data_IF_286235846176
#
_entry.id   IF_286235846176
#
_cell.length_a   1.000
_cell.length_b   1.000
_cell.length_c   1.000
_cell.angle_alpha   90.00
_cell.angle_beta   90.00
_cell.angle_gamma   90.00
#
_symmetry.space_group_name_H-M   'P 1'
#
loop_
_entity.id
_entity.type
_entity.pdbx_description
1 polymer ?
#
# COMPACT_ATOMS: atom_id res chain seq x y z
N UNK A 1 9.38 -13.24 20.96
CA UNK A 1 9.22 -11.53 20.14
C UNK A 1 9.40 -10.72 20.90
N UNK A 2 9.93 -9.83 20.37
CA UNK A 2 10.53 -8.38 21.05
C UNK A 2 9.57 -6.92 20.46
N UNK A 3 8.37 -6.94 21.68
CA UNK A 3 7.35 -6.48 21.01
C UNK A 3 8.10 -4.72 21.22
N UNK A 4 8.93 -4.53 21.68
CA UNK A 4 9.14 -2.60 21.99
C UNK A 4 9.91 -2.61 20.86
N UNK A 5 10.78 -3.50 20.25
CA UNK A 5 11.53 -3.13 19.01
C UNK A 5 10.92 -3.52 17.43
N UNK A 6 9.97 -3.66 17.71
CA UNK A 6 8.57 -3.97 17.05
C UNK A 6 8.05 -2.62 16.75
N UNK A 7 7.75 -2.44 17.88
CA UNK A 7 7.24 -0.94 18.46
C UNK A 7 8.06 0.23 17.73
N UNK A 8 8.91 -0.13 18.14
CA UNK A 8 10.15 1.30 17.93
C UNK A 8 10.30 1.02 15.96
N UNK A 9 10.38 0.15 15.42
CA UNK A 9 10.93 -0.49 14.22
C UNK A 9 9.20 0.47 13.25
N UNK A 10 8.19 -0.01 14.18
CA UNK A 10 7.01 1.00 13.47
C UNK A 10 6.90 1.90 13.66
N UNK A 11 7.05 2.69 14.47
CA UNK A 11 7.13 4.20 14.49
C UNK A 11 8.15 4.79 13.67
N UNK A 12 9.15 4.19 13.34
CA UNK A 12 9.74 4.71 12.29
C UNK A 12 9.62 5.10 11.09
N UNK A 13 8.23 4.10 10.24
CA UNK A 13 7.88 3.91 9.08
C UNK A 13 6.64 4.95 9.07
N UNK A 14 6.46 5.79 10.35
CA UNK A 14 5.77 6.73 9.80
C UNK A 14 5.67 8.07 8.89
N UNK A 15 6.88 8.49 8.49
CA UNK A 15 6.86 9.67 7.63
C UNK A 15 6.35 9.02 6.19
N UNK A 16 6.63 7.53 5.66
CA UNK A 16 6.51 6.56 5.06
C UNK A 16 4.98 6.40 4.55
N UNK A 17 4.64 6.04 5.81
CA UNK A 17 3.09 5.61 5.97
C UNK A 17 1.96 7.26 5.47
N UNK A 18 2.04 8.24 6.15
CA UNK A 18 1.40 9.61 5.79
C UNK A 18 2.04 9.66 4.35
N UNK A 19 3.52 9.93 4.05
CA UNK A 19 3.43 10.24 2.32
C UNK A 19 2.43 9.25 1.35
N UNK A 20 2.63 7.62 1.98
CA UNK A 20 1.48 7.02 0.89
C UNK A 20 0.33 7.13 1.24
N UNK A 21 0.02 7.88 2.57
CA UNK A 21 -1.84 8.02 2.31
C UNK A 21 -2.40 8.85 1.66
N UNK A 22 -1.03 10.13 1.83
CA UNK A 22 -1.28 11.30 1.17
C UNK A 22 -1.43 11.45 -0.55
N UNK A 23 -0.36 10.79 -1.17
CA UNK A 23 -0.66 10.11 -2.37
C UNK A 23 -1.57 9.65 -2.94
N UNK A 24 -2.35 8.83 -2.40
CA UNK A 24 -3.66 7.86 -2.33
C UNK A 24 -4.56 9.38 -2.51
N UNK A 25 -4.74 9.84 -1.75
CA UNK A 25 -6.06 11.04 -0.98
C UNK A 25 -5.81 12.04 -2.48
N UNK A 26 -4.62 12.08 -3.25
CA UNK A 26 -4.42 12.81 -4.16
C UNK A 26 -5.01 12.63 -5.52
N UNK A 27 -4.95 11.50 -5.31
CA UNK A 27 -5.66 10.48 -6.98
C UNK A 27 -7.11 10.69 -6.42
N UNK A 28 -7.89 11.13 -7.67
CA UNK A 28 -9.56 11.15 -7.59
C UNK A 28 -10.19 9.65 -7.88
N UNK A 29 -10.55 9.11 -6.76
CA UNK A 29 -11.28 7.84 -6.77
C UNK A 29 -12.71 7.45 -6.50
N UNK A 30 -13.45 8.46 -7.40
CA UNK A 30 -14.95 7.96 -6.62
C UNK A 30 -14.76 6.76 -7.89
N UNK A 31 -16.64 6.26 -7.30
CA UNK A 31 -16.87 4.93 -7.61
C UNK A 31 -16.66 4.59 -8.73
N UNK A 32 -16.13 4.04 -9.54
CA UNK A 32 -15.65 3.65 -10.73
C UNK A 32 -14.30 4.46 -11.21
N UNK A 33 -13.67 5.13 -11.03
CA UNK A 33 -12.84 5.81 -11.03
C UNK A 33 -11.06 5.22 -10.04
N UNK A 34 -11.69 4.38 -9.58
CA UNK A 34 -10.40 3.98 -8.57
C UNK A 34 -9.40 3.28 -9.33
N UNK A 35 -9.47 3.07 -10.30
CA UNK A 35 -7.88 2.52 -11.14
C UNK A 35 -6.69 3.21 -10.36
N UNK A 36 -6.80 4.45 -11.04
CA UNK A 36 -5.42 5.48 -10.35
C UNK A 36 -5.07 5.27 -9.23
N UNK A 37 -6.07 4.84 -7.69
CA UNK A 37 -5.26 4.71 -6.53
C UNK A 37 -5.50 3.39 -6.28
N UNK A 38 -5.53 2.08 -7.26
CA UNK A 38 -5.38 0.85 -7.47
C UNK A 38 -3.89 0.55 -7.83
N UNK A 39 -3.55 1.63 -9.02
CA UNK A 39 -2.24 1.41 -9.28
C UNK A 39 -1.32 1.98 -8.20
N UNK A 40 -1.69 2.83 -7.70
CA UNK A 40 -0.52 3.40 -6.81
C UNK A 40 -0.43 2.60 -5.36
N UNK A 41 -1.27 1.71 -5.31
CA UNK A 41 -1.31 0.63 -3.89
C UNK A 41 -0.66 -0.79 -4.59
N UNK A 42 -0.87 -0.84 -5.85
CA UNK A 42 0.10 -1.95 -6.43
C UNK A 42 1.32 -1.18 -6.43
N UNK A 43 2.11 0.12 -7.01
CA UNK A 43 3.06 0.25 -6.60
C UNK A 43 4.01 0.65 -5.54
N UNK A 44 3.36 0.64 -4.49
CA UNK A 44 3.58 0.96 -2.82
C UNK A 44 3.62 -0.73 -2.66
N UNK A 45 3.08 -1.72 -2.89
CA UNK A 45 3.14 -3.57 -2.47
C UNK A 45 4.47 -4.11 -3.28
N UNK A 46 4.73 -3.44 -4.16
CA UNK A 46 5.89 -3.82 -4.91
C UNK A 46 6.86 -2.98 -4.25
N UNK A 47 6.69 -2.02 -4.05
CA UNK A 47 8.02 -1.14 -3.26
C UNK A 47 8.31 -2.01 -1.97
N UNK A 48 7.42 -2.51 -1.21
CA UNK A 48 7.76 -2.98 0.07
C UNK A 48 7.92 -4.64 -0.16
N UNK A 49 8.53 -5.03 -1.19
CA UNK A 49 9.02 -6.21 -1.66
C UNK A 49 7.48 -7.55 -1.55
N UNK A 50 6.59 -7.22 -1.65
CA UNK A 50 5.67 -8.76 -2.20
C UNK A 50 6.04 -9.29 -3.21
N UNK A 51 5.89 -10.74 -3.15
CA UNK A 51 6.31 -11.45 -4.01
C UNK A 51 5.48 -11.47 -5.66
N UNK A 52 4.08 -10.90 -4.67
CA UNK A 52 3.21 -11.25 -6.35
C UNK A 52 2.08 -10.18 -6.21
N UNK A 53 2.20 -9.26 -7.01
CA UNK A 53 1.09 -8.09 -6.88
C UNK A 53 -0.14 -8.00 -8.34
N UNK A 54 -1.33 -8.74 -7.86
CA UNK A 54 -2.37 -8.78 -9.41
C UNK A 54 -3.47 -7.76 -9.49
N UNK A 55 -4.00 -7.45 -9.87
CA UNK A 55 -5.99 -7.22 -10.43
C UNK A 55 -6.25 -8.14 -10.60
N UNK A 56 -7.37 -8.63 -10.04
CA UNK A 56 -8.59 -9.43 -9.90
C UNK A 56 -9.11 -8.42 -10.79
N UNK A 57 -10.09 -9.16 -11.48
CA UNK A 57 -11.65 -8.97 -12.68
C UNK A 57 -12.07 -7.98 -11.99
N UNK A 58 -12.20 -7.31 -11.09
CA UNK A 58 -13.18 -6.18 -10.30
C UNK A 58 -12.16 -5.01 -10.73
N UNK A 59 -10.91 -5.11 -10.29
CA UNK A 59 -10.16 -4.32 -10.58
C UNK A 59 -9.06 -3.78 -8.61
N UNK A 60 -9.74 -4.91 -8.02
CA UNK A 60 -8.82 -4.82 -6.70
C UNK A 60 -7.60 -5.64 -6.47
N UNK A 61 -6.52 -4.81 -5.49
CA UNK A 61 -5.31 -5.13 -5.42
C UNK A 61 -4.79 -6.12 -4.72
N UNK A 62 -4.74 -7.54 -4.84
CA UNK A 62 -3.63 -8.89 -4.41
C UNK A 62 -2.87 -8.57 -4.37
N UNK A 63 -1.95 -8.85 -2.88
CA UNK A 63 -1.03 -8.60 -2.72
C UNK A 63 -0.38 -10.03 -2.07
N UNK A 64 0.40 -11.03 -2.42
CA UNK A 64 1.02 -12.25 -1.57
C UNK A 64 2.48 -11.95 -0.83
N UNK A 65 2.68 -12.17 0.39
CA UNK A 65 4.01 -11.90 1.21
C UNK A 65 4.35 -13.24 1.68
N UNK A 66 5.65 -13.73 1.42
CA UNK A 66 5.49 -15.38 2.61
C UNK A 66 7.28 -16.11 1.97
#
# INVERSE_FOLDING_TARGET
>A
MDFEAIKKAAQAYGPDMTRFLRDMIAIPSESCEEKGVAHRIAEEMKKLGYDKVEFDALGNVIGWMG
#
